data_IF_172597296376
#
_entry.id   IF_172597296376
#
_cell.length_a   1.000
_cell.length_b   1.000
_cell.length_c   1.000
_cell.angle_alpha   90.00
_cell.angle_beta   90.00
_cell.angle_gamma   90.00
#
_symmetry.space_group_name_H-M   'P 1'
#
loop_
_entity.id
_entity.type
_entity.pdbx_description
1 polymer ?
#
# COMPACT_ATOMS: atom_id res chain seq x y z
N UNK A 1 -16.86 -21.59 2.26
CA UNK A 1 -16.83 -20.65 3.44
C UNK A 1 -15.76 -19.92 3.93
N UNK A 2 -14.86 -21.49 3.81
CA UNK A 2 -13.15 -21.03 4.00
C UNK A 2 -12.79 -20.11 2.72
N UNK A 3 -12.78 -19.88 1.75
CA UNK A 3 -12.45 -19.21 0.34
C UNK A 3 -13.06 -17.98 0.74
N UNK A 4 -14.41 -17.54 1.38
CA UNK A 4 -15.18 -16.29 1.13
C UNK A 4 -14.72 -15.15 2.37
N UNK A 5 -14.64 -16.39 3.52
CA UNK A 5 -13.14 -15.87 4.58
C UNK A 5 -12.14 -15.08 4.26
N UNK A 6 -11.45 -15.85 3.78
CA UNK A 6 -9.65 -15.68 3.17
C UNK A 6 -10.11 -13.92 2.34
N UNK A 7 -10.65 -14.33 1.02
CA UNK A 7 -11.29 -13.07 0.70
C UNK A 7 -11.98 -11.49 1.14
N UNK A 8 -12.53 -11.93 2.43
CA UNK A 8 -12.94 -10.58 3.69
C UNK A 8 -11.68 -10.64 4.11
N UNK A 9 -11.10 -11.16 4.90
CA UNK A 9 -9.71 -10.63 5.27
C UNK A 9 -8.43 -10.20 4.90
N UNK A 10 -8.56 -10.72 3.22
CA UNK A 10 -7.90 -10.39 2.55
C UNK A 10 -8.33 -8.64 2.33
N UNK A 11 -9.55 -8.35 2.06
CA UNK A 11 -9.94 -7.31 1.43
C UNK A 11 -9.80 -6.08 2.93
N UNK A 12 -9.84 -6.73 4.02
CA UNK A 12 -9.90 -5.97 5.71
C UNK A 12 -8.12 -5.40 5.51
N UNK A 13 -7.78 -6.35 5.52
CA UNK A 13 -6.26 -7.00 5.88
C UNK A 13 -5.48 -5.51 5.05
N UNK A 14 -5.59 -5.84 3.54
CA UNK A 14 -5.24 -5.13 2.25
C UNK A 14 -5.30 -3.68 2.71
N UNK A 15 -6.83 -2.88 3.04
CA UNK A 15 -7.43 -1.73 3.86
C UNK A 15 -6.62 -1.33 4.71
N UNK A 16 -6.57 -2.25 5.51
CA UNK A 16 -5.48 -2.08 7.15
C UNK A 16 -4.05 -1.52 6.96
N UNK A 17 -3.20 -2.64 6.07
CA UNK A 17 -2.11 -1.74 5.33
C UNK A 17 -1.54 -1.14 4.16
N UNK A 18 -2.90 -0.83 3.65
CA UNK A 18 -2.66 0.07 2.69
C UNK A 18 -3.04 1.30 3.25
N UNK A 19 -3.75 1.70 4.42
CA UNK A 19 -4.15 2.72 4.72
C UNK A 19 -3.17 3.36 6.28
N UNK A 20 -2.97 2.23 6.39
CA UNK A 20 -1.29 2.41 7.88
C UNK A 20 -0.23 3.15 7.20
N UNK A 21 0.15 2.18 6.03
CA UNK A 21 1.79 2.69 5.14
C UNK A 21 1.34 4.14 4.56
N UNK A 22 0.21 4.22 3.57
CA UNK A 22 -0.30 5.40 2.89
C UNK A 22 0.24 6.69 3.73
N UNK A 23 -0.47 6.29 5.61
CA UNK A 23 -0.42 7.23 6.00
C UNK A 23 1.43 7.61 6.86
N UNK A 24 2.09 6.50 6.81
CA UNK A 24 3.47 6.67 7.12
C UNK A 24 3.94 7.50 5.67
N UNK A 25 3.86 7.23 4.68
CA UNK A 25 4.19 7.92 3.51
C UNK A 25 3.87 9.58 3.79
N UNK A 26 2.55 9.66 3.93
CA UNK A 26 2.17 11.58 3.95
C UNK A 26 2.80 12.05 4.81
N UNK A 27 3.13 11.02 6.42
CA UNK A 27 3.16 12.16 7.40
C UNK A 27 5.11 11.93 7.73
N UNK A 28 5.61 11.24 6.76
CA UNK A 28 6.95 11.07 6.69
C UNK A 28 7.63 11.94 5.48
N UNK A 29 6.96 12.41 4.04
CA UNK A 29 7.28 13.21 3.56
C UNK A 29 7.06 14.55 4.00
N UNK A 30 6.46 14.74 5.74
CA UNK A 30 6.04 16.38 6.24
C UNK A 30 6.82 16.29 7.48
N UNK A 31 7.56 15.33 7.97
CA UNK A 31 8.47 14.69 8.99
C UNK A 31 9.82 15.72 8.84
N UNK A 32 9.92 16.31 7.83
CA UNK A 32 11.25 17.29 7.59
C UNK A 32 11.33 18.40 7.14
N UNK A 33 11.18 19.61 7.72
CA UNK A 33 11.26 20.79 7.63
C UNK A 33 12.26 21.42 7.68
N UNK A 34 12.95 22.36 5.91
CA UNK A 34 14.21 22.74 6.16
C UNK A 34 15.49 22.20 7.44
N UNK A 35 15.57 20.89 7.14
CA UNK A 35 16.79 20.22 7.39
C UNK A 35 16.22 19.59 8.87
N UNK A 36 15.09 20.25 9.60
CA UNK A 36 15.04 20.01 10.53
C UNK A 36 13.55 18.98 11.18
N UNK A 37 13.74 18.06 12.24
CA UNK A 37 12.86 16.98 12.11
C UNK A 37 11.76 17.53 12.95
N UNK A 38 10.31 17.20 12.59
CA UNK A 38 8.97 17.40 13.29
C UNK A 38 8.50 16.10 13.84
N UNK A 39 8.68 16.13 14.95
CA UNK A 39 8.42 14.78 15.59
C UNK A 39 7.45 14.66 15.47
N UNK A 40 6.48 15.22 15.63
CA UNK A 40 4.89 15.10 15.50
C UNK A 40 4.85 13.58 14.38
N UNK A 41 4.68 14.54 13.06
CA UNK A 41 4.95 13.79 11.98
C UNK A 41 5.73 12.92 11.53
N UNK A 42 6.85 12.74 12.61
CA UNK A 42 7.98 11.69 12.50
C UNK A 42 7.29 10.61 13.33
N UNK A 43 6.69 10.86 14.22
CA UNK A 43 5.81 9.60 14.92
C UNK A 43 4.87 8.94 14.69
N UNK A 44 4.24 10.38 14.07
CA UNK A 44 2.76 9.56 13.08
C UNK A 44 3.47 8.35 11.90
N UNK A 45 4.55 8.81 11.41
CA UNK A 45 4.64 8.18 9.95
C UNK A 45 4.98 6.66 10.69
N UNK A 46 5.83 6.93 11.76
CA UNK A 46 6.35 5.35 12.30
C UNK A 46 4.95 5.06 13.12
N UNK A 47 4.17 5.16 13.79
CA UNK A 47 3.13 4.65 13.84
C UNK A 47 1.89 3.97 12.68
N UNK A 48 1.69 4.85 11.41
CA UNK A 48 1.59 4.54 10.63
C UNK A 48 1.72 3.30 9.62
N UNK A 49 3.17 3.24 9.23
CA UNK A 49 4.00 1.95 8.98
C UNK A 49 4.46 0.65 10.14
N UNK A 50 3.67 0.89 11.34
CA UNK A 50 3.58 -0.39 12.51
C UNK A 50 2.12 -0.41 12.21
N UNK A 51 0.96 -0.28 12.27
CA UNK A 51 -0.34 -0.25 11.73
C UNK A 51 -0.43 -1.32 10.27
N UNK A 52 0.48 -0.71 9.71
CA UNK A 52 0.52 -1.43 8.12
C UNK A 52 1.27 -2.75 8.22
N UNK A 53 2.45 -2.92 8.93
CA UNK A 53 3.13 -3.75 9.27
C UNK A 53 2.64 -4.83 9.64
N UNK A 54 1.78 -4.85 10.59
CA UNK A 54 0.82 -5.82 11.32
C UNK A 54 -0.70 -6.12 10.10
N UNK A 55 -1.32 -5.39 9.44
CA UNK A 55 -1.84 -5.55 8.14
C UNK A 55 -0.96 -5.97 7.15
N UNK A 56 -0.03 -5.94 7.09
CA UNK A 56 0.68 -6.89 6.12
C UNK A 56 0.59 -8.24 6.36
N UNK A 57 1.35 -8.17 7.61
CA UNK A 57 1.42 -9.78 8.36
C UNK A 57 0.07 -10.35 8.19
N UNK A 58 -1.30 -10.04 8.41
CA UNK A 58 -2.13 -10.54 8.06
C UNK A 58 -3.12 -11.14 6.75
N UNK A 59 -2.01 -9.97 6.05
CA UNK A 59 -2.80 -10.04 4.47
C UNK A 59 -2.03 -11.22 4.04
N UNK A 60 -0.52 -11.56 4.46
CA UNK A 60 -0.15 -12.37 3.51
C UNK A 60 -0.20 -13.80 4.56
N UNK A 61 -1.08 -14.11 5.34
CA UNK A 61 -1.54 -15.42 5.54
C UNK A 61 -2.93 -15.68 4.70
N UNK A 62 -3.58 -14.75 4.81
CA UNK A 62 -5.07 -15.04 3.71
C UNK A 62 -4.11 -15.39 2.29
N UNK A 63 -3.24 -14.76 1.80
CA UNK A 63 -2.82 -14.20 0.24
C UNK A 63 -2.26 -16.46 0.46
N UNK A 64 -1.52 -16.30 1.29
CA UNK A 64 -0.76 -17.96 1.41
C UNK A 64 -2.20 -18.80 0.98
N UNK A 65 -3.10 -18.86 2.02
CA UNK A 65 -4.42 -19.71 1.47
C UNK A 65 -4.92 -19.77 0.35
N UNK A 66 -4.84 -18.43 -0.38
CA UNK A 66 -5.39 -18.51 -1.60
C UNK A 66 -3.79 -18.85 -2.91
N UNK A 67 -2.64 -19.72 -2.24
CA UNK A 67 -1.50 -20.45 -3.06
C UNK A 67 -0.99 -19.03 -3.79
N UNK A 68 -0.74 -17.72 -2.90
CA UNK A 68 0.05 -16.52 -3.58
C UNK A 68 0.94 -16.42 -2.16
N UNK A 69 2.17 -17.34 -2.29
CA UNK A 69 3.16 -17.66 -1.52
C UNK A 69 4.49 -16.76 -1.55
N UNK A 70 4.79 -16.24 -2.61
CA UNK A 70 5.99 -15.47 -3.30
C UNK A 70 6.05 -14.30 -2.85
N UNK A 71 7.48 -13.62 -2.31
CA UNK A 71 7.25 -12.44 -1.49
C UNK A 71 7.11 -11.41 -2.87
N UNK A 72 7.58 -11.59 -3.87
CA UNK A 72 7.28 -10.82 -5.34
C UNK A 72 5.59 -10.55 -5.19
N UNK A 73 5.11 -11.63 -5.36
CA UNK A 73 3.66 -11.23 -5.39
C UNK A 73 3.05 -11.10 -3.98
N UNK A 74 3.45 -11.11 -2.62
CA UNK A 74 2.58 -10.36 -1.56
C UNK A 74 3.28 -9.19 -1.56
N UNK A 75 3.95 -8.35 -2.23
CA UNK A 75 5.01 -7.07 -2.94
C UNK A 75 4.45 -6.44 -3.75
N UNK A 76 4.41 -6.82 -4.55
CA UNK A 76 3.56 -6.51 -5.39
C UNK A 76 2.11 -5.46 -5.53
N UNK A 77 1.20 -6.61 -4.84
CA UNK A 77 -0.25 -6.75 -4.20
C UNK A 77 -0.13 -5.57 -3.46
N UNK A 78 0.55 -5.65 -2.07
CA UNK A 78 0.65 -4.50 -1.42
C UNK A 78 1.24 -3.22 -2.05
N UNK A 79 1.85 -3.32 -3.14
CA UNK A 79 2.52 -1.62 -3.65
C UNK A 79 1.47 -1.22 -4.32
N UNK A 80 0.71 -1.83 -5.29
CA UNK A 80 -0.58 -1.05 -5.78
C UNK A 80 -1.50 -1.08 -4.83
N UNK A 81 -1.84 -1.45 -3.99
CA UNK A 81 -2.43 -0.74 -2.98
C UNK A 81 -2.47 0.18 -2.04
N UNK A 82 -1.19 0.42 -1.86
CA UNK A 82 -0.75 1.64 -1.11
C UNK A 82 -0.79 2.35 -1.51
N UNK A 83 0.25 2.33 -2.96
CA UNK A 83 0.30 3.64 -4.00
C UNK A 83 -1.19 4.28 -4.42
N UNK A 84 -1.93 3.24 -4.47
CA UNK A 84 -3.30 3.69 -4.50
C UNK A 84 -4.05 4.71 -3.14
N UNK A 85 -3.75 4.56 -2.40
CA UNK A 85 -4.10 4.75 -0.78
C UNK A 85 -3.43 6.19 -0.81
N UNK A 86 -2.38 6.87 -1.25
CA UNK A 86 -1.31 7.48 -0.69
C UNK A 86 -1.45 8.18 -2.08
N UNK A 87 -2.14 8.50 -3.62
CA UNK A 87 -2.50 9.38 -4.45
C UNK A 87 -3.60 9.88 -3.80
N UNK A 88 -4.89 8.66 -3.39
CA UNK A 88 -6.50 9.63 -2.52
C UNK A 88 -6.08 10.36 -1.22
N UNK A 89 -4.93 9.83 -0.44
CA UNK A 89 -4.88 10.79 0.53
C UNK A 89 -4.25 12.27 1.04
N UNK A 90 -2.78 11.58 -0.41
CA UNK A 90 -1.84 13.16 0.12
C UNK A 90 -2.61 14.19 -1.60
N UNK A 91 -3.21 13.18 -2.18
CA UNK A 91 -3.97 14.65 -3.89
C UNK A 91 -3.08 14.99 -4.41
N UNK A 92 -1.90 15.05 -4.00
CA UNK A 92 -0.83 15.69 -5.35
C UNK A 92 -0.78 15.02 -5.98
N UNK A 93 -0.86 13.56 -6.41
CA UNK A 93 -0.63 13.47 -7.99
C UNK A 93 -2.03 14.10 -8.48
N UNK A 94 -3.11 14.18 -8.33
CA UNK A 94 -3.91 15.30 -8.85
C UNK A 94 -3.50 16.07 -9.62
N UNK A 95 -2.93 16.92 -8.87
CA UNK A 95 -1.83 18.52 -9.46
C UNK A 95 -0.96 18.41 -10.61
N UNK A 96 -0.44 16.82 -10.74
CA UNK A 96 0.13 16.81 -12.04
C UNK A 96 -0.19 16.58 -13.45
N UNK A 97 1.08 17.35 -14.23
CA UNK A 97 0.20 17.68 -15.76
C UNK A 97 -0.18 15.57 -15.79
N UNK A 98 -0.77 15.82 -17.45
CA UNK A 98 -2.11 14.77 -17.40
C UNK A 98 -0.73 13.81 -17.99
N UNK A 99 -0.02 14.05 -18.39
CA UNK A 99 1.17 12.65 -19.65
C UNK A 99 1.45 12.10 -17.81
N UNK A 100 2.04 12.67 -17.14
CA UNK A 100 2.77 12.08 -15.19
C UNK A 100 1.50 11.69 -14.75
N UNK A 101 0.39 12.02 -15.19
CA UNK A 101 -1.03 11.07 -14.34
C UNK A 101 -0.96 9.54 -15.34
N UNK A 102 -0.98 9.66 -16.55
CA UNK A 102 -1.11 8.65 -17.32
C UNK A 102 -0.37 7.29 -17.30
N UNK A 103 1.33 8.20 -17.24
CA UNK A 103 2.63 6.78 -16.80
C UNK A 103 2.19 6.39 -15.41
N UNK A 104 1.81 7.16 -14.26
CA UNK A 104 1.18 6.84 -12.99
C UNK A 104 0.28 5.91 -12.99
N UNK A 105 -0.86 5.91 -13.39
CA UNK A 105 -1.37 4.84 -14.02
C UNK A 105 -1.00 3.60 -14.98
N UNK A 106 -0.36 3.80 -15.85
CA UNK A 106 0.17 2.62 -16.77
C UNK A 106 0.57 1.71 -15.38
N UNK A 107 1.66 2.50 -14.65
CA UNK A 107 2.72 1.58 -13.65
C UNK A 107 1.99 0.79 -13.07
N UNK A 108 0.97 1.45 -12.39
CA UNK A 108 -0.27 0.94 -11.56
C UNK A 108 -1.10 -0.10 -12.39
N UNK A 109 -1.20 -0.47 -13.35
CA UNK A 109 -1.88 -1.38 -14.23
C UNK A 109 -1.00 -2.73 -14.45
N UNK A 110 0.20 -1.96 -14.78
CA UNK A 110 1.45 -3.04 -15.00
C UNK A 110 1.93 -3.50 -13.95
N UNK A 111 1.96 -2.98 -12.76
CA UNK A 111 1.73 -4.11 -11.67
C UNK A 111 0.72 -4.80 -11.07
N UNK A 112 -0.39 -4.34 -11.31
CA UNK A 112 -1.50 -5.25 -11.30
C UNK A 112 -1.62 -6.69 -11.98
N UNK A 113 -1.35 -6.46 -13.45
CA UNK A 113 -1.05 -7.27 -14.50
C UNK A 113 -0.39 -8.31 -13.86
N UNK A 114 1.24 -8.16 -13.72
CA UNK A 114 2.51 -8.85 -13.44
C UNK A 114 1.84 -9.43 -12.27
N UNK A 115 1.06 -9.20 -11.26
CA UNK A 115 0.42 -9.49 -9.72
C UNK A 115 -0.47 -10.62 -10.36
N UNK A 116 -1.15 -10.66 -11.55
CA UNK A 116 -2.51 -11.51 -11.79
C UNK A 116 -1.70 -12.40 -12.66
N UNK A 117 -0.52 -12.03 -13.63
CA UNK A 117 -0.45 -13.47 -14.40
C UNK A 117 0.69 -13.97 -13.94
N UNK A 118 1.54 -13.49 -12.74
CA UNK A 118 2.16 -14.81 -12.02
C UNK A 118 1.33 -15.61 -10.54
N UNK A 119 0.26 -14.77 -9.95
CA UNK A 119 -0.46 -15.29 -8.99
C UNK A 119 -1.04 -16.80 -9.14
N UNK A 120 -1.04 -17.46 -10.45
CA UNK A 120 -1.18 -18.81 -10.88
C UNK A 120 -0.41 -19.83 -9.82
#
# INVERSE_FOLDING_TARGET
>A
MKLLISIIMIVISTLLTAWGDSRGFIYGSNAWNKGVLDLTNGIKSVLGFAIGAVGFVIMVKYLNELKIKTPELTTLFWFVATIIFVAFGSRQLFSWPLIDKIVAFLVVIGLGFLSFRNGG
#
